data_IF_049845352335
#
_entry.id   IF_049845352335
#
_cell.length_a   1.000
_cell.length_b   1.000
_cell.length_c   1.000
_cell.angle_alpha   90.00
_cell.angle_beta   90.00
_cell.angle_gamma   90.00
#
_symmetry.space_group_name_H-M   'P 1'
#
loop_
_entity.id
_entity.type
_entity.pdbx_description
1 polymer ?
#
# COMPACT_ATOMS: atom_id res chain seq x y z
N UNK A 1 6.79 -25.66 31.60
CA UNK A 1 6.89 -25.04 30.21
C UNK A 1 5.79 -25.02 29.29
N UNK A 2 5.63 -23.63 28.73
CA UNK A 2 5.01 -23.23 28.21
C UNK A 2 4.66 -23.18 26.78
N UNK A 3 3.90 -24.08 25.64
CA UNK A 3 3.67 -24.49 24.74
C UNK A 3 4.41 -23.57 22.94
N UNK A 4 5.05 -24.09 22.85
CA UNK A 4 5.37 -23.80 21.40
C UNK A 4 3.64 -23.30 20.64
N UNK A 5 3.65 -22.40 20.08
CA UNK A 5 2.41 -22.34 18.88
C UNK A 5 2.51 -22.34 17.59
N UNK A 6 2.23 -22.63 16.75
CA UNK A 6 2.60 -23.40 15.54
C UNK A 6 3.28 -21.79 14.28
N UNK A 7 3.82 -21.88 13.50
CA UNK A 7 4.46 -19.96 13.19
C UNK A 7 3.87 -20.29 11.45
N UNK A 8 3.05 -19.82 11.73
CA UNK A 8 2.09 -18.86 10.28
C UNK A 8 1.58 -17.96 10.88
N UNK A 9 1.57 -16.60 10.35
CA UNK A 9 0.99 -15.65 10.06
C UNK A 9 0.23 -15.02 11.07
N UNK A 10 0.69 -14.70 12.63
CA UNK A 10 -0.16 -13.89 13.17
C UNK A 10 0.57 -12.28 13.27
N UNK A 11 -0.58 -11.49 13.07
CA UNK A 11 -0.19 -9.96 12.96
C UNK A 11 0.30 -9.86 14.32
N UNK A 12 1.19 -9.12 14.91
CA UNK A 12 1.20 -8.54 16.04
C UNK A 12 -0.01 -7.98 16.52
N UNK A 13 -0.62 -8.17 18.27
CA UNK A 13 -1.43 -8.99 18.64
C UNK A 13 -1.62 -6.67 18.73
N UNK A 14 -0.72 -6.18 18.98
CA UNK A 14 -0.62 -4.61 19.23
C UNK A 14 -1.37 -4.42 17.96
N UNK A 15 -0.89 -4.85 16.62
CA UNK A 15 -1.19 -4.62 15.21
C UNK A 15 -3.13 -4.50 15.00
N UNK A 16 -2.86 -5.38 15.21
CA UNK A 16 -4.67 -6.12 15.52
C UNK A 16 -5.39 -5.10 16.54
N UNK A 17 -5.04 -5.16 17.56
CA UNK A 17 -5.90 -4.14 18.39
C UNK A 17 -5.93 -2.78 17.94
N UNK A 18 -5.11 -2.10 17.40
CA UNK A 18 -4.78 -0.88 16.65
C UNK A 18 -6.11 -0.69 15.88
N UNK A 19 -5.31 -2.21 14.79
CA UNK A 19 -6.84 -1.53 13.49
C UNK A 19 -8.05 -2.10 13.82
N UNK A 20 -8.34 -2.67 14.56
CA UNK A 20 -9.89 -2.71 15.63
C UNK A 20 -10.18 -1.43 15.75
N UNK A 21 -9.17 -0.68 16.68
CA UNK A 21 -10.11 0.66 16.96
C UNK A 21 -10.06 1.64 15.78
N UNK A 22 -9.41 1.42 14.77
CA UNK A 22 -9.88 2.42 13.86
C UNK A 22 -10.67 2.13 12.71
N UNK A 23 -11.17 0.60 12.41
CA UNK A 23 -12.07 -0.17 11.71
C UNK A 23 -12.18 -1.25 12.22
N UNK A 24 -13.10 -0.92 13.33
CA UNK A 24 -13.44 -2.65 14.43
C UNK A 24 -14.45 -3.37 13.02
N UNK A 25 -15.44 -2.98 12.15
CA UNK A 25 -15.99 -3.90 11.81
C UNK A 25 -15.30 -4.67 10.57
N UNK A 26 -13.83 -4.13 9.92
CA UNK A 26 -13.11 -4.91 9.02
C UNK A 26 -12.03 -5.41 9.72
N UNK A 27 -11.75 -5.03 10.75
CA UNK A 27 -10.86 -5.44 11.89
C UNK A 27 -10.73 -7.54 11.87
N UNK A 28 -11.70 -8.08 11.31
CA UNK A 28 -11.92 -9.63 11.62
C UNK A 28 -11.39 -10.20 10.71
N UNK A 29 -11.51 -9.39 9.09
CA UNK A 29 -11.08 -9.74 7.84
C UNK A 29 -9.70 -9.95 7.50
N UNK A 30 -8.99 -10.99 7.40
CA UNK A 30 -7.80 -11.56 7.11
C UNK A 30 -7.29 -10.33 5.98
N UNK A 31 -7.94 -10.31 4.80
CA UNK A 31 -7.52 -9.70 3.40
C UNK A 31 -7.20 -8.20 3.84
N UNK A 32 -8.01 -7.96 5.04
CA UNK A 32 -8.34 -5.88 5.44
C UNK A 32 -6.91 -5.84 6.56
N UNK A 33 -6.80 -6.75 7.54
CA UNK A 33 -5.58 -7.07 8.32
C UNK A 33 -4.78 -6.93 7.26
N UNK A 34 -3.93 -8.09 6.37
CA UNK A 34 -2.77 -7.62 5.63
C UNK A 34 -2.90 -6.94 4.78
N UNK A 35 -3.67 -5.85 4.72
CA UNK A 35 -4.03 -4.60 3.80
C UNK A 35 -3.36 -3.68 4.87
N UNK A 36 -3.99 -3.55 6.29
CA UNK A 36 -3.95 -2.38 7.20
C UNK A 36 -2.26 -2.59 7.92
N UNK A 37 -1.37 -3.64 7.21
CA UNK A 37 -0.27 -3.92 7.94
C UNK A 37 0.61 -3.69 6.76
N UNK A 38 0.24 -3.35 5.41
CA UNK A 38 0.78 -2.70 4.34
C UNK A 38 0.44 -1.38 4.20
N UNK A 39 -0.22 -0.66 4.81
CA UNK A 39 -0.92 0.36 5.02
C UNK A 39 0.71 1.30 6.13
N UNK A 40 -0.01 0.48 7.11
CA UNK A 40 1.34 0.71 8.42
C UNK A 40 2.83 0.21 7.90
N UNK A 41 3.04 -0.60 7.30
CA UNK A 41 4.55 -0.58 6.47
C UNK A 41 4.80 0.56 5.62
N UNK A 42 3.64 1.18 5.02
CA UNK A 42 4.08 2.58 3.91
C UNK A 42 4.08 3.62 4.92
N UNK A 43 3.49 3.69 5.59
CA UNK A 43 3.89 4.67 6.76
C UNK A 43 5.16 4.85 7.32
N UNK A 44 5.50 3.58 8.19
CA UNK A 44 6.60 3.45 8.82
C UNK A 44 7.61 3.51 8.01
N UNK A 45 7.35 3.61 6.50
CA UNK A 45 8.50 3.96 5.39
C UNK A 45 9.01 5.09 5.31
N UNK A 46 7.57 6.45 5.58
CA UNK A 46 7.50 7.33 5.32
C UNK A 46 7.92 8.33 6.78
N UNK A 47 7.56 7.66 8.06
CA UNK A 47 7.92 8.46 9.22
C UNK A 47 9.08 8.30 9.91
N UNK A 48 10.11 8.70 9.18
CA UNK A 48 11.52 8.67 9.14
C UNK A 48 11.96 8.81 10.79
N UNK A 49 11.59 9.44 11.39
CA UNK A 49 11.69 10.42 13.31
C UNK A 49 11.10 9.10 13.82
N UNK A 50 9.41 8.18 13.15
CA UNK A 50 9.17 7.67 14.36
C UNK A 50 8.37 7.75 15.11
N UNK A 51 7.89 9.03 15.59
CA UNK A 51 7.22 9.72 16.01
C UNK A 51 5.79 9.27 15.93
N UNK A 52 5.27 9.06 15.44
CA UNK A 52 3.90 8.26 14.93
C UNK A 52 3.40 9.14 13.71
N UNK A 53 3.32 10.16 13.67
CA UNK A 53 3.09 10.82 12.31
C UNK A 53 4.00 10.88 10.88
N UNK A 54 3.52 11.39 10.06
CA UNK A 54 4.20 12.00 8.76
C UNK A 54 4.12 13.49 8.64
N UNK A 55 5.05 13.77 8.52
CA UNK A 55 4.85 15.42 8.38
C UNK A 55 5.22 15.89 7.10
N UNK A 56 5.54 17.01 6.69
CA UNK A 56 5.19 17.44 5.50
C UNK A 56 6.59 17.50 4.74
N UNK A 57 7.78 17.65 5.72
CA UNK A 57 9.09 16.98 5.23
C UNK A 57 10.11 16.27 5.39
N UNK A 58 9.45 14.91 5.95
CA UNK A 58 9.51 13.57 5.98
C UNK A 58 9.08 12.98 4.66
N UNK A 59 7.29 13.58 4.09
CA UNK A 59 6.64 13.37 2.97
C UNK A 59 7.70 13.52 1.71
N UNK A 60 8.32 15.38 1.81
CA UNK A 60 8.91 15.44 0.36
C UNK A 60 10.00 14.71 0.36
N UNK A 61 10.57 14.39 1.24
CA UNK A 61 11.90 13.44 1.16
C UNK A 61 11.77 12.23 0.67
N UNK A 62 10.75 11.55 1.14
CA UNK A 62 10.34 10.41 0.84
C UNK A 62 9.90 10.26 -0.58
N UNK A 63 9.19 11.53 -1.43
CA UNK A 63 8.63 11.36 -2.22
C UNK A 63 9.50 11.65 -3.40
N UNK A 64 10.75 12.48 -3.30
CA UNK A 64 12.08 12.89 -4.26
C UNK A 64 12.84 11.63 -4.18
N UNK A 65 13.18 10.74 -3.00
CA UNK A 65 14.09 9.67 -2.68
C UNK A 65 13.53 8.59 -3.15
N UNK A 66 12.52 8.21 -2.67
CA UNK A 66 12.08 6.67 -3.18
C UNK A 66 11.23 6.46 -3.80
N UNK A 67 10.45 7.78 -3.73
CA UNK A 67 9.40 7.85 -6.07
C UNK A 67 9.96 8.51 -6.74
N UNK A 68 11.01 9.07 -6.72
CA UNK A 68 12.07 9.61 -7.75
C UNK A 68 10.94 11.01 -8.41
N UNK A 69 10.10 11.82 -8.13
CA UNK A 69 9.32 12.57 -8.13
C UNK A 69 10.24 13.99 -8.29
N UNK A 70 10.47 14.86 -9.27
CA UNK A 70 11.78 16.10 -9.41
C UNK A 70 10.09 17.10 -8.80
N UNK A 71 9.29 17.01 -9.20
CA UNK A 71 8.32 18.29 -8.53
C UNK A 71 7.17 17.44 -7.58
N UNK A 72 7.50 17.47 -6.38
CA UNK A 72 6.13 16.92 -5.43
C UNK A 72 5.05 17.59 -5.25
N UNK A 73 5.74 19.09 -5.45
CA UNK A 73 4.39 20.05 -4.47
C UNK A 73 2.86 19.66 -5.27
N UNK A 74 2.18 19.56 -6.11
CA UNK A 74 1.09 18.82 -6.86
C UNK A 74 0.61 17.79 -5.50
N UNK A 75 1.57 16.50 -5.16
CA UNK A 75 1.49 15.63 -4.87
C UNK A 75 1.43 15.50 -2.82
N UNK A 76 2.25 16.90 -2.84
CA UNK A 76 2.74 17.23 -1.38
C UNK A 76 1.23 18.10 -0.81
N UNK A 77 0.48 18.62 -1.98
CA UNK A 77 -1.00 19.16 -1.32
C UNK A 77 -2.28 18.46 -1.27
N UNK A 78 -2.07 17.26 -2.22
CA UNK A 78 -2.59 16.29 -2.36
C UNK A 78 -2.78 15.27 -1.07
N UNK A 79 -1.70 14.45 -0.37
CA UNK A 79 -1.39 13.71 0.81
C UNK A 79 -1.26 14.38 1.77
N UNK A 80 -1.12 16.45 2.63
CA UNK A 80 -1.07 16.51 3.71
C UNK A 80 -2.81 17.35 3.61
N UNK A 81 -3.30 17.92 2.29
CA UNK A 81 -3.91 18.76 2.28
C UNK A 81 -4.07 19.88 3.35
N UNK A 82 -5.29 19.98 4.30
CA UNK A 82 -5.45 20.93 5.71
C UNK A 82 -4.39 20.23 6.91
N UNK A 83 -4.48 18.69 7.09
CA UNK A 83 -3.78 18.03 7.93
C UNK A 83 -2.31 18.06 7.72
N UNK A 84 -1.43 18.73 8.71
CA UNK A 84 0.22 18.48 8.41
C UNK A 84 0.94 17.34 9.20
N UNK A 85 -0.01 16.28 9.44
CA UNK A 85 0.62 15.10 10.14
C UNK A 85 -0.45 14.10 9.89
N UNK A 86 0.10 13.29 8.92
CA UNK A 86 -0.62 12.16 8.59
C UNK A 86 -0.32 10.79 9.20
N UNK A 87 -1.29 10.20 10.40
CA UNK A 87 -1.79 9.25 11.06
C UNK A 87 -1.28 7.98 10.19
N UNK A 88 -0.77 6.66 10.74
CA UNK A 88 -1.43 5.59 10.15
C UNK A 88 -2.89 5.28 9.95
N UNK A 89 -3.71 5.69 10.81
CA UNK A 89 -5.47 6.20 10.72
C UNK A 89 -5.86 6.73 9.76
N UNK A 90 -5.37 8.07 9.24
CA UNK A 90 -5.46 9.00 7.88
C UNK A 90 -4.98 7.97 7.13
N UNK A 91 -4.14 7.74 6.77
CA UNK A 91 -3.50 7.13 5.83
C UNK A 91 -4.20 5.73 5.21
N UNK A 92 -4.65 4.93 6.14
CA UNK A 92 -5.94 3.97 5.88
C UNK A 92 -7.45 4.62 5.67
N UNK A 93 -7.90 5.46 6.07
CA UNK A 93 -8.94 6.51 5.59
C UNK A 93 -9.08 6.90 4.42
N UNK A 94 -7.72 7.48 4.38
CA UNK A 94 -7.65 8.37 2.89
C UNK A 94 -7.67 6.99 1.95
N UNK A 95 -6.76 5.89 1.63
CA UNK A 95 -6.96 5.31 0.63
C UNK A 95 -8.57 4.37 0.45
N UNK A 96 -8.96 4.00 1.89
CA UNK A 96 -10.47 3.20 2.00
C UNK A 96 -11.21 4.08 1.78
N UNK A 97 -11.33 5.66 1.66
CA UNK A 97 -12.33 6.23 0.90
C UNK A 97 -12.36 6.83 -0.72
N UNK A 98 -10.79 6.29 -1.64
CA UNK A 98 -10.39 6.58 -2.64
C UNK A 98 -10.81 5.38 -3.31
N UNK A 99 -11.15 5.90 -4.55
CA UNK A 99 -11.49 4.89 -5.88
C UNK A 99 -11.14 3.63 -6.02
N UNK A 100 -9.36 3.49 -5.81
CA UNK A 100 -8.65 2.63 -5.48
C UNK A 100 -8.59 1.36 -4.63
N UNK A 101 -9.57 2.11 -3.76
CA UNK A 101 -10.30 0.50 -2.51
C UNK A 101 -11.19 -0.02 -3.23
N UNK A 102 -12.16 0.40 -4.10
CA UNK A 102 -13.22 -0.01 -4.62
C UNK A 102 -13.29 -0.60 -6.12
N UNK A 103 -11.94 -0.87 -6.52
CA UNK A 103 -11.23 -1.37 -7.51
C UNK A 103 -11.59 -2.90 -7.98
N UNK A 104 -12.12 -3.35 -8.65
CA UNK A 104 -12.25 -4.71 -9.51
C UNK A 104 -11.45 -5.12 -10.27
N UNK A 105 -11.31 -6.61 -10.18
CA UNK A 105 -9.58 -7.11 -10.64
C UNK A 105 -9.42 -6.72 -11.86
N UNK A 106 -10.54 -6.52 -12.96
CA UNK A 106 -10.33 -5.35 -14.39
C UNK A 106 -9.70 -4.38 -14.17
N UNK A 107 -10.37 -3.68 -12.98
CA UNK A 107 -9.56 -2.35 -13.21
C UNK A 107 -8.22 -2.37 -12.29
N UNK A 108 -7.85 -3.24 -11.46
CA UNK A 108 -6.30 -3.83 -11.16
C UNK A 108 -5.81 -3.75 -12.20
N UNK A 109 -5.91 -4.84 -13.06
CA UNK A 109 -5.81 -5.44 -14.31
C UNK A 109 -5.10 -4.43 -15.19
N UNK A 110 -6.30 -3.59 -16.00
CA UNK A 110 -6.50 -2.49 -16.62
C UNK A 110 -5.04 -1.54 -16.09
N UNK A 111 -5.01 -1.27 -15.02
CA UNK A 111 -4.23 -0.35 -14.26
C UNK A 111 -2.46 -1.07 -14.32
N UNK A 112 -2.60 -1.91 -14.31
CA UNK A 112 -1.30 -2.57 -14.62
C UNK A 112 -0.65 -2.96 -16.33
N UNK A 113 -1.45 -2.70 -16.91
CA UNK A 113 -0.84 -2.96 -18.54
C UNK A 113 -1.05 -1.33 -18.86
N UNK A 114 -2.03 -0.18 -18.32
CA UNK A 114 -1.55 1.04 -18.61
C UNK A 114 -0.90 1.44 -17.96
N UNK A 115 -1.21 1.88 -16.98
CA UNK A 115 -0.38 2.86 -16.01
C UNK A 115 1.47 2.23 -15.48
N UNK A 116 1.49 1.26 -14.99
CA UNK A 116 2.12 0.34 -14.90
C UNK A 116 3.35 -0.63 -16.03
N UNK A 117 2.62 -0.65 -17.00
CA UNK A 117 3.33 -1.35 -18.65
C UNK A 117 3.80 -2.35 -18.51
N UNK A 118 3.05 -3.40 -17.37
CA UNK A 118 3.84 -4.87 -17.09
C UNK A 118 2.36 -5.65 -17.20
N UNK A 119 2.15 -6.08 -18.96
CA UNK A 119 0.69 -6.82 -18.93
C UNK A 119 0.91 -8.42 -18.94
N UNK A 120 2.20 -8.82 -19.50
CA UNK A 120 2.54 -9.61 -19.14
C UNK A 120 2.03 -10.44 -17.77
N UNK A 121 2.04 -9.83 -16.56
CA UNK A 121 1.65 -10.51 -15.36
C UNK A 121 -0.12 -10.39 -15.29
N UNK A 122 -0.84 -9.84 -16.35
CA UNK A 122 -2.36 -10.05 -16.09
C UNK A 122 -2.75 -10.89 -15.51
N UNK A 123 -2.69 -12.32 -16.42
CA UNK A 123 -2.90 -13.53 -15.92
C UNK A 123 -2.75 -13.91 -14.64
N UNK A 124 -1.53 -13.64 -14.15
CA UNK A 124 -1.37 -13.80 -12.57
C UNK A 124 -1.98 -12.75 -11.84
N UNK A 125 -2.45 -11.37 -12.34
CA UNK A 125 -3.30 -10.29 -11.16
C UNK A 125 -4.60 -11.24 -11.53
N UNK A 126 -5.40 -11.72 -12.59
CA UNK A 126 -6.74 -12.48 -12.70
C UNK A 126 -6.60 -13.45 -11.89
N UNK A 127 -5.13 -14.38 -12.37
CA UNK A 127 -5.61 -15.66 -11.30
C UNK A 127 -5.97 -15.30 -9.43
N UNK A 128 -5.07 -14.49 -9.51
CA UNK A 128 -4.85 -14.18 -7.75
C UNK A 128 -6.03 -13.77 -7.43
N UNK A 129 -7.19 -13.45 -8.13
CA UNK A 129 -8.29 -12.46 -7.92
C UNK A 129 -7.72 -10.86 -6.89
N UNK A 130 -6.57 -10.18 -7.48
CA UNK A 130 -6.15 -8.94 -6.98
C UNK A 130 -7.08 -7.78 -6.98
N UNK A 131 -7.95 -7.53 -6.46
CA UNK A 131 -8.32 -6.27 -6.62
C UNK A 131 -8.01 -5.21 -5.82
N UNK A 132 -8.96 -3.96 -5.77
CA UNK A 132 -8.23 -2.49 -5.02
C UNK A 132 -7.97 -2.64 -3.76
N UNK A 133 -8.57 -3.78 -2.61
CA UNK A 133 -7.93 -3.88 -1.61
C UNK A 133 -6.22 -4.35 -1.40
N UNK A 134 -6.02 -5.24 -2.36
CA UNK A 134 -5.07 -5.38 -2.36
C UNK A 134 -3.74 -4.62 -3.33
N UNK A 135 -4.12 -3.18 -3.46
CA UNK A 135 -2.97 -2.19 -3.84
C UNK A 135 -2.12 -1.77 -2.83
N UNK A 136 -2.35 -2.02 -1.41
CA UNK A 136 -1.43 -1.64 0.01
C UNK A 136 -0.45 -2.67 -0.32
N UNK A 137 -0.73 -4.01 0.04
CA UNK A 137 0.19 -5.81 -0.78
C UNK A 137 1.00 -5.21 -1.48
N UNK A 138 0.81 -4.85 -2.98
CA UNK A 138 1.45 -4.38 -4.20
C UNK A 138 2.51 -3.15 -3.82
N UNK A 139 2.30 -1.94 -2.83
CA UNK A 139 3.38 -1.23 -2.89
C UNK A 139 3.91 -1.62 -1.27
N UNK A 140 4.24 -2.66 -1.57
CA UNK A 140 5.44 -3.29 0.15
C UNK A 140 6.16 -3.37 -0.46
N UNK A 141 7.38 -4.21 -0.24
CA UNK A 141 8.55 -4.88 -0.62
C UNK A 141 8.15 -6.48 -0.04
N UNK A 142 7.27 -7.01 -0.32
CA UNK A 142 6.91 -8.24 0.47
C UNK A 142 7.57 -8.92 -0.16
N UNK A 143 8.88 -9.69 -0.31
CA UNK A 143 9.56 -11.21 -1.25
C UNK A 143 8.73 -11.72 -1.84
N UNK A 144 7.54 -12.16 -0.69
CA UNK A 144 7.01 -13.51 -1.25
C UNK A 144 5.48 -13.10 -1.99
N UNK A 145 4.91 -12.01 -1.86
CA UNK A 145 4.17 -11.62 -3.05
C UNK A 145 4.56 -11.45 -3.96
N UNK A 146 5.73 -10.59 -4.33
CA UNK A 146 5.93 -10.11 -5.58
C UNK A 146 6.91 -11.11 -6.55
N UNK A 147 7.04 -12.08 -5.70
CA UNK A 147 8.58 -13.17 -6.25
C UNK A 147 7.52 -14.47 -6.42
N UNK A 148 7.24 -14.81 -4.88
CA UNK A 148 6.47 -16.74 -5.22
C UNK A 148 5.02 -16.49 -5.99
N UNK A 149 4.28 -15.44 -5.70
CA UNK A 149 2.79 -15.37 -6.28
C UNK A 149 3.01 -14.74 -7.29
N UNK A 150 3.83 -13.65 -7.79
CA UNK A 150 3.75 -13.04 -8.95
C UNK A 150 4.38 -13.63 -9.71
N UNK A 151 5.28 -14.30 -9.43
CA UNK A 151 6.67 -14.68 -10.23
C UNK A 151 7.04 -13.64 -10.83
N UNK A 152 7.47 -12.68 -10.26
CA UNK A 152 8.48 -11.73 -10.86
C UNK A 152 9.28 -11.27 -10.49
N UNK A 153 10.15 -12.33 -11.44
CA UNK A 153 11.54 -12.58 -10.57
C UNK A 153 12.59 -11.54 -11.45
N UNK A 154 12.16 -10.35 -12.43
CA UNK A 154 12.86 -9.16 -12.31
C UNK A 154 12.93 -8.70 -11.46
N UNK A 155 13.88 -7.75 -10.97
CA UNK A 155 13.80 -6.81 -10.00
C UNK A 155 13.07 -5.54 -10.51
N UNK A 156 13.47 -5.00 -11.63
CA UNK A 156 12.98 -3.43 -12.36
C UNK A 156 11.62 -3.60 -12.38
N UNK A 157 11.32 -5.05 -12.69
CA UNK A 157 8.97 -5.05 -12.94
C UNK A 157 8.88 -5.16 -11.59
N UNK A 158 9.17 -5.45 -10.53
CA UNK A 158 9.16 -5.40 -9.04
C UNK A 158 8.68 -4.17 -8.35
N UNK A 159 10.11 -3.65 -8.69
CA UNK A 159 10.51 -1.50 -8.33
C UNK A 159 9.52 -0.77 -8.59
N UNK A 160 8.90 -1.29 -10.64
CA UNK A 160 8.44 -0.44 -10.83
C UNK A 160 6.28 -0.48 -10.73
N UNK A 161 6.45 -1.47 -10.35
CA UNK A 161 5.31 -2.11 -9.80
C UNK A 161 4.79 -1.44 -8.49
N UNK A 162 6.05 -1.91 -7.52
CA UNK A 162 5.92 -1.34 -5.93
C UNK A 162 5.90 0.42 -6.15
N UNK A 163 6.39 0.80 -7.00
CA UNK A 163 6.59 2.89 -6.84
C UNK A 163 4.96 3.29 -7.64
N UNK A 164 4.59 2.26 -8.33
CA UNK A 164 3.27 2.69 -9.17
C UNK A 164 2.23 2.27 -7.91
N UNK A 165 1.85 1.25 -7.38
CA UNK A 165 1.71 0.57 -6.62
C UNK A 165 1.49 1.88 -5.33
N UNK A 166 2.24 2.22 -5.07
CA UNK A 166 2.61 3.37 -3.61
C UNK A 166 2.10 4.79 -3.99
N UNK A 167 2.48 5.14 -5.40
CA UNK A 167 1.90 6.14 -5.88
C UNK A 167 0.32 5.95 -5.81
N UNK A 168 0.05 5.00 -6.64
CA UNK A 168 -1.58 4.74 -6.61
C UNK A 168 -2.39 4.32 -5.27
N UNK A 169 -2.13 4.20 -4.26
CA UNK A 169 -2.36 3.79 -2.45
C UNK A 169 -2.17 5.50 -1.97
N UNK A 170 -1.24 5.81 -1.98
CA UNK A 170 -0.96 7.55 -1.80
C UNK A 170 -1.93 8.22 -2.61
N UNK A 171 -2.19 8.29 -3.54
CA UNK A 171 -3.02 9.91 -4.26
C UNK A 171 -4.01 9.11 -5.24
N UNK A 172 -4.11 8.21 -4.58
CA UNK A 172 -5.72 7.59 -5.83
C UNK A 172 -4.83 6.80 -7.22
N UNK A 173 -6.40 6.71 -7.92
CA UNK A 173 -6.54 6.36 -9.39
C UNK A 173 -5.61 7.59 -10.05
N UNK A 174 -4.73 6.72 -10.95
CA UNK A 174 -3.59 7.67 -11.93
C UNK A 174 -4.81 8.46 -12.74
N UNK A 175 -4.52 10.06 -13.19
CA UNK A 175 -5.27 10.53 -13.40
C UNK A 175 -5.26 10.24 -15.23
N UNK A 176 -6.50 10.11 -15.31
CA UNK A 176 -6.92 9.68 -17.37
C UNK A 176 -6.78 10.71 -17.99
N UNK A 177 -5.29 10.69 -18.74
CA UNK A 177 -4.68 11.31 -19.82
C UNK A 177 -5.55 11.10 -20.97
#
# INVERSE_FOLDING_TARGET
>A
GPAEGPPGSHLDEATLEEFCRIDRPLCHQEDEQLSFEAVRNIHNQMDDDANGNVDVEESDEFLREDLNYHDPTIKHSTFHGEDKLISVEDLWKSWKASEVYNWTVEEVVQWLITYVELPQYEETFRKLQLTGHAMPRLAITNATMTGALLKMTDRSHRQKLQLKALDTVLFGPPLRE
#
